data_IF_872949516371
#
_entry.id   IF_872949516371
#
_cell.length_a   1.000
_cell.length_b   1.000
_cell.length_c   1.000
_cell.angle_alpha   90.00
_cell.angle_beta   90.00
_cell.angle_gamma   90.00
#
_symmetry.space_group_name_H-M   'P 1'
#
loop_
_entity.id
_entity.type
_entity.pdbx_description
1 polymer ?
#
# COMPACT_ATOMS: atom_id res chain seq x y z
N UNK A 1 22.81 -16.72 -19.35
CA UNK A 1 21.49 -16.81 -19.57
C UNK A 1 20.42 -16.42 -18.76
N UNK A 2 20.00 -15.02 -18.85
CA UNK A 2 18.57 -14.84 -17.73
C UNK A 2 17.75 -15.80 -17.64
N UNK A 3 17.86 -16.51 -15.89
CA UNK A 3 17.59 -17.17 -15.81
C UNK A 3 15.94 -17.55 -16.21
N UNK A 4 15.30 -18.47 -16.47
CA UNK A 4 13.85 -18.57 -16.73
C UNK A 4 12.72 -18.09 -16.20
N UNK A 5 13.58 -18.28 -14.51
CA UNK A 5 12.80 -17.35 -13.56
C UNK A 5 12.43 -16.41 -13.29
N UNK A 6 13.61 -15.15 -13.81
CA UNK A 6 13.72 -13.77 -13.68
C UNK A 6 12.42 -13.53 -14.67
N UNK A 7 12.61 -14.12 -16.27
CA UNK A 7 11.20 -13.69 -17.10
C UNK A 7 10.19 -14.06 -16.68
N UNK A 8 9.88 -14.77 -15.79
CA UNK A 8 8.59 -15.58 -15.39
C UNK A 8 7.86 -14.25 -14.10
N UNK A 9 8.77 -14.05 -13.17
CA UNK A 9 8.32 -13.31 -12.40
C UNK A 9 8.37 -11.67 -13.26
N UNK A 10 8.86 -11.70 -13.80
CA UNK A 10 8.88 -9.80 -15.37
C UNK A 10 6.98 -10.09 -15.33
N UNK A 11 6.94 -10.85 -16.00
CA UNK A 11 5.82 -11.07 -16.69
C UNK A 11 4.76 -11.13 -15.52
N UNK A 12 4.56 -11.86 -14.46
CA UNK A 12 3.73 -11.80 -13.27
C UNK A 12 3.79 -10.83 -13.10
N UNK A 13 4.64 -9.86 -12.53
CA UNK A 13 4.62 -8.48 -11.67
C UNK A 13 4.12 -7.39 -13.00
N UNK A 14 4.41 -7.66 -13.59
CA UNK A 14 4.04 -6.80 -15.00
C UNK A 14 2.18 -7.03 -14.95
N UNK A 15 1.79 -8.04 -15.32
CA UNK A 15 0.37 -8.27 -14.86
C UNK A 15 -0.21 -7.84 -13.95
N UNK A 16 0.14 -8.13 -12.67
CA UNK A 16 0.10 -7.49 -11.16
C UNK A 16 0.06 -5.94 -11.70
N UNK A 17 0.70 -5.36 -12.03
CA UNK A 17 0.95 -4.27 -12.23
C UNK A 17 -0.25 -3.47 -12.65
N UNK A 18 -0.50 -3.98 -14.16
CA UNK A 18 -1.75 -3.63 -15.16
C UNK A 18 -2.80 -4.47 -13.77
N UNK A 19 -2.97 -5.39 -13.40
CA UNK A 19 -4.33 -5.26 -12.71
C UNK A 19 -4.65 -3.97 -11.41
N UNK A 20 -3.51 -3.92 -10.92
CA UNK A 20 -3.09 -2.65 -10.43
C UNK A 20 -3.74 -1.78 -10.80
N UNK A 21 -3.25 -1.23 -11.52
CA UNK A 21 -4.07 0.03 -12.69
C UNK A 21 -5.59 0.14 -12.57
N UNK A 22 -5.81 -0.84 -13.37
CA UNK A 22 -7.33 -1.22 -13.39
C UNK A 22 -8.29 -0.95 -11.85
N UNK A 23 -7.60 -1.66 -10.98
CA UNK A 23 -7.90 -1.97 -9.94
C UNK A 23 -8.24 -0.51 -8.98
N UNK A 24 -7.29 0.73 -9.02
CA UNK A 24 -7.29 1.52 -9.12
C UNK A 24 -8.21 2.99 -9.65
N UNK A 25 -8.39 2.19 -11.40
CA UNK A 25 -9.25 3.25 -11.80
C UNK A 25 -10.93 2.72 -12.27
N UNK A 26 -10.89 1.41 -11.12
CA UNK A 26 -12.74 1.13 -10.66
C UNK A 26 -12.90 1.90 -9.51
N UNK A 27 -11.69 1.41 -8.30
CA UNK A 27 -11.50 2.39 -6.98
C UNK A 27 -11.95 4.29 -7.16
N UNK A 28 -10.85 4.58 -8.35
CA UNK A 28 -11.41 5.94 -8.71
C UNK A 28 -13.14 6.46 -8.84
N UNK A 29 -13.09 5.76 -9.97
CA UNK A 29 -14.92 5.53 -10.64
C UNK A 29 -15.81 5.61 -9.64
N UNK A 30 -15.61 4.77 -8.68
CA UNK A 30 -16.33 4.03 -7.07
C UNK A 30 -16.55 5.37 -6.58
N UNK A 31 -15.28 6.18 -6.33
CA UNK A 31 -15.24 7.78 -5.38
C UNK A 31 -16.21 8.38 -6.03
N UNK A 32 -15.78 8.43 -7.66
CA UNK A 32 -16.47 9.75 -8.36
C UNK A 32 -17.82 9.56 -8.22
N UNK A 33 -18.52 8.26 -7.98
CA UNK A 33 -19.83 8.15 -8.00
C UNK A 33 -20.33 8.44 -6.54
N UNK A 34 -19.88 8.12 -5.10
CA UNK A 34 -19.55 8.45 -4.34
C UNK A 34 -19.76 10.04 -4.46
N UNK A 35 -18.89 11.07 -4.60
CA UNK A 35 -18.93 12.33 -4.76
C UNK A 35 -20.01 12.87 -5.94
N UNK A 36 -20.71 12.37 -6.94
CA UNK A 36 -21.69 13.10 -7.47
C UNK A 36 -23.24 12.55 -7.44
N UNK A 37 -23.12 11.06 -7.40
CA UNK A 37 -24.50 10.25 -7.68
C UNK A 37 -24.81 9.52 -6.51
N UNK A 38 -23.92 9.80 -5.33
CA UNK A 38 -24.34 9.13 -3.90
C UNK A 38 -23.74 7.60 -4.47
N UNK A 39 -24.26 6.69 -3.63
CA UNK A 39 -24.02 4.87 -3.58
C UNK A 39 -25.66 4.64 -4.13
N UNK A 40 -24.74 4.14 -5.26
CA UNK A 40 -25.94 2.88 -6.36
C UNK A 40 -25.61 1.24 -5.18
N UNK A 41 -26.47 0.64 -5.29
CA UNK A 41 -26.50 -0.43 -4.69
C UNK A 41 -25.12 -1.45 -4.48
N UNK A 42 -24.11 -2.05 -3.85
CA UNK A 42 -23.06 -2.07 -4.01
C UNK A 42 -22.28 -1.57 -3.93
N UNK A 43 -22.18 -0.37 -4.17
CA UNK A 43 -21.04 0.69 -4.19
C UNK A 43 -21.17 1.26 -2.41
N UNK A 44 -20.07 1.31 -1.23
CA UNK A 44 -20.29 1.97 -0.49
C UNK A 44 -18.81 2.16 0.06
N UNK A 45 -18.79 2.97 1.41
CA UNK A 45 -17.30 3.50 2.25
C UNK A 45 -17.08 2.34 3.19
N UNK A 46 -16.30 1.37 3.27
CA UNK A 46 -15.91 0.74 3.82
C UNK A 46 -15.41 1.52 5.19
N UNK A 47 -16.19 1.21 6.45
CA UNK A 47 -15.43 2.23 8.08
C UNK A 47 -15.43 0.74 8.87
N UNK A 48 -14.18 0.77 9.52
CA UNK A 48 -13.44 -0.31 10.55
C UNK A 48 -14.50 0.31 11.66
N UNK A 49 -15.83 0.00 12.48
CA UNK A 49 -16.20 0.37 13.56
C UNK A 49 -15.71 -0.74 15.02
N UNK A 50 -15.09 0.10 15.43
CA UNK A 50 -14.05 -0.49 17.08
C UNK A 50 -15.62 -0.27 18.28
N UNK A 51 -15.85 -1.27 19.30
CA UNK A 51 -16.34 -1.62 20.31
C UNK A 51 -18.05 -1.56 19.83
N UNK A 52 -18.11 -2.19 19.30
CA UNK A 52 -19.51 -2.45 18.49
C UNK A 52 -20.15 -3.11 19.95
N UNK A 53 -21.32 -2.78 20.19
CA UNK A 53 -21.93 -3.69 20.90
C UNK A 53 -22.22 -4.98 21.34
N UNK A 54 -21.83 -5.62 22.14
CA UNK A 54 -21.94 -7.61 21.97
C UNK A 54 -22.73 -7.87 23.27
N UNK A 55 -23.82 -6.86 23.38
CA UNK A 55 -25.06 -7.16 24.16
C UNK A 55 -25.53 -8.42 23.92
N UNK A 56 -25.71 -9.57 24.76
CA UNK A 56 -25.93 -10.79 24.49
C UNK A 56 -25.45 -12.17 23.53
N UNK A 57 -24.09 -11.46 23.04
CA UNK A 57 -22.84 -12.01 22.35
C UNK A 57 -22.32 -13.29 22.85
N UNK A 58 -22.15 -13.12 24.36
CA UNK A 58 -21.25 -13.92 25.32
C UNK A 58 -21.75 -15.15 25.84
N UNK A 59 -21.37 -16.22 25.77
CA UNK A 59 -21.32 -17.28 26.34
C UNK A 59 -20.68 -16.96 27.78
N UNK A 60 -21.59 -17.71 28.98
CA UNK A 60 -20.99 -17.71 30.25
C UNK A 60 -19.67 -17.97 30.82
N UNK A 61 -18.95 -17.23 31.27
CA UNK A 61 -17.85 -17.31 31.22
C UNK A 61 -16.48 -16.47 30.44
N UNK A 62 -16.95 -16.12 28.98
CA UNK A 62 -15.92 -15.68 28.22
C UNK A 62 -16.32 -14.09 28.28
N UNK A 63 -15.28 -13.57 28.44
CA UNK A 63 -14.96 -11.97 28.21
C UNK A 63 -14.30 -11.06 26.78
N UNK A 64 -15.10 -10.51 26.04
CA UNK A 64 -15.46 -10.04 25.05
C UNK A 64 -14.33 -8.58 24.97
N UNK A 65 -13.67 -8.71 24.80
CA UNK A 65 -12.97 -7.32 25.42
C UNK A 65 -12.51 -6.42 24.28
N UNK A 66 -12.41 -6.98 22.63
CA UNK A 66 -12.86 -6.11 21.90
C UNK A 66 -13.36 -6.67 20.32
N UNK A 67 -14.29 -6.02 19.95
CA UNK A 67 -15.01 -6.03 18.74
C UNK A 67 -15.15 -5.27 17.73
N UNK A 68 -14.54 -5.33 17.00
CA UNK A 68 -14.43 -4.41 15.45
C UNK A 68 -15.23 -4.84 14.81
N UNK A 69 -16.08 -4.38 13.65
CA UNK A 69 -16.80 -4.60 12.56
C UNK A 69 -16.62 -3.92 11.30
N UNK A 70 -16.67 -4.68 9.87
CA UNK A 70 -16.41 -3.73 8.53
C UNK A 70 -17.73 -3.33 8.64
N UNK A 71 -17.97 -2.31 8.52
CA UNK A 71 -19.37 -1.76 8.03
C UNK A 71 -19.25 -0.39 6.95
N UNK A 72 -20.07 -1.28 5.60
CA UNK A 72 -19.78 -0.45 4.75
C UNK A 72 -21.10 0.84 4.76
N UNK A 73 -20.86 1.89 4.69
CA UNK A 73 -21.47 3.04 4.87
C UNK A 73 -22.42 3.49 3.81
N UNK A 74 -23.62 3.78 3.29
CA UNK A 74 -23.72 4.44 1.66
C UNK A 74 -24.32 5.87 2.17
N UNK A 75 -23.56 7.02 1.99
CA UNK A 75 -24.35 8.42 1.94
C UNK A 75 -25.46 8.31 0.93
N UNK A 76 -26.51 9.29 1.99
CA UNK A 76 -28.06 9.25 1.05
C UNK A 76 -27.55 10.64 -0.18
N UNK A 77 -27.30 10.38 -1.14
CA UNK A 77 -27.34 11.23 -2.00
C UNK A 77 -25.58 11.82 -2.46
N UNK A 78 -25.19 12.98 -3.73
CA UNK A 78 -24.33 12.99 -3.70
C UNK A 78 -23.70 13.54 -2.53
N UNK A 79 -22.20 13.10 -2.29
CA UNK A 79 -21.28 13.45 -0.86
C UNK A 79 -20.17 13.83 -1.38
N UNK A 80 -19.60 15.18 -1.58
CA UNK A 80 -18.59 15.52 -2.34
C UNK A 80 -17.19 15.40 -1.36
N UNK A 81 -17.74 15.58 -0.18
CA UNK A 81 -16.70 15.80 0.75
C UNK A 81 -16.39 14.30 1.74
N UNK A 82 -17.32 13.17 1.47
CA UNK A 82 -17.36 11.39 1.49
C UNK A 82 -16.51 11.17 0.99
N UNK A 83 -16.67 11.41 -0.85
CA UNK A 83 -15.60 11.15 -1.53
C UNK A 83 -14.62 11.19 -1.19
N UNK A 84 -14.09 12.60 -1.54
CA UNK A 84 -13.17 12.84 -1.17
C UNK A 84 -11.96 12.26 0.13
N UNK A 85 -12.79 12.73 0.82
CA UNK A 85 -11.92 11.62 1.94
C UNK A 85 -11.63 9.62 1.99
N UNK A 86 -13.27 9.26 1.54
CA UNK A 86 -12.73 8.22 1.03
C UNK A 86 -11.60 8.01 -0.14
N UNK A 87 -11.24 8.93 -1.43
CA UNK A 87 -10.00 8.98 -1.86
C UNK A 87 -8.76 8.86 -1.02
N UNK A 88 -8.85 9.52 -0.20
CA UNK A 88 -7.67 9.90 0.88
C UNK A 88 -7.44 8.51 1.40
N UNK A 89 -8.31 7.77 2.06
CA UNK A 89 -7.94 6.57 2.75
C UNK A 89 -7.47 5.68 2.07
N UNK A 90 -7.64 5.43 1.04
CA UNK A 90 -7.09 4.11 -0.31
C UNK A 90 -5.79 4.78 -1.49
N UNK A 91 -5.95 5.96 -1.78
CA UNK A 91 -5.29 6.49 -3.15
C UNK A 91 -3.76 6.78 -3.09
N UNK A 92 -3.14 6.96 -1.28
CA UNK A 92 -1.76 7.46 -1.12
C UNK A 92 -1.42 6.06 -1.23
N UNK A 93 -1.82 5.07 -0.54
CA UNK A 93 -1.45 3.49 -0.35
C UNK A 93 -1.62 2.77 -1.63
N UNK A 94 -2.86 3.11 -2.52
CA UNK A 94 -2.86 2.58 -3.87
C UNK A 94 -1.32 2.72 -4.44
N UNK A 95 -1.28 4.39 -4.89
CA UNK A 95 0.06 5.20 -5.46
C UNK A 95 1.52 4.37 -4.96
N UNK A 96 1.13 4.14 -3.68
CA UNK A 96 2.82 3.98 -3.26
C UNK A 96 2.88 2.74 -3.88
N UNK A 97 1.78 1.57 -3.39
CA UNK A 97 2.21 0.22 -4.47
C UNK A 97 2.74 0.28 -5.77
N UNK A 98 1.64 1.44 -6.44
CA UNK A 98 1.87 0.77 -7.88
C UNK A 98 3.08 1.35 -8.18
N UNK A 99 3.77 2.61 -7.79
CA UNK A 99 5.36 2.96 -7.82
C UNK A 99 5.99 2.41 -7.37
N UNK A 100 5.74 1.38 -6.65
CA UNK A 100 6.91 0.33 -6.02
C UNK A 100 6.99 -0.49 -7.04
N UNK A 101 5.87 -1.56 -7.46
CA UNK A 101 5.80 -2.10 -8.28
C UNK A 101 6.51 -2.02 -9.64
N UNK A 102 6.08 -0.87 -10.11
CA UNK A 102 6.81 -0.15 -11.24
C UNK A 102 8.07 -0.20 -11.22
N UNK A 103 8.97 0.29 -10.08
CA UNK A 103 10.05 0.40 -9.87
C UNK A 103 10.75 -0.97 -9.77
N UNK A 104 10.10 -1.87 -9.38
CA UNK A 104 10.80 -3.43 -9.28
C UNK A 104 10.29 -4.32 -10.48
N UNK A 105 9.31 -4.10 -11.48
CA UNK A 105 9.24 -4.61 -13.09
C UNK A 105 10.36 -4.08 -13.90
N UNK A 106 11.03 -2.53 -13.75
CA UNK A 106 11.64 -1.71 -14.30
C UNK A 106 13.26 -2.28 -14.10
N UNK A 107 13.65 -2.74 -12.29
CA UNK A 107 14.81 -3.23 -11.96
C UNK A 107 14.95 -4.58 -12.72
N UNK A 108 13.39 -5.47 -12.57
CA UNK A 108 13.53 -6.65 -13.18
C UNK A 108 13.99 -6.75 -14.76
N UNK A 109 13.25 -5.63 -15.46
CA UNK A 109 13.63 -5.75 -17.15
C UNK A 109 14.96 -5.19 -17.24
N UNK A 110 15.23 -4.70 -16.46
CA UNK A 110 16.60 -4.37 -16.54
C UNK A 110 17.93 -5.42 -16.03
N UNK A 111 17.78 -6.49 -14.87
CA UNK A 111 18.55 -7.85 -14.74
C UNK A 111 18.17 -8.73 -15.72
N UNK A 112 17.40 -8.70 -16.49
CA UNK A 112 17.79 -9.34 -18.07
C UNK A 112 18.63 -9.37 -18.81
N UNK A 113 19.17 -8.43 -19.14
CA UNK A 113 20.06 -8.02 -19.61
C UNK A 113 21.60 -8.83 -19.04
N UNK A 114 21.60 -9.06 -17.90
CA UNK A 114 22.83 -10.49 -17.80
C UNK A 114 22.92 -10.09 -15.93
N UNK A 115 23.69 -10.97 -15.36
CA UNK A 115 23.75 -10.87 -14.18
C UNK A 115 24.65 -9.77 -13.60
N UNK A 116 25.93 -8.81 -14.40
CA UNK A 116 26.43 -8.30 -14.05
C UNK A 116 25.74 -6.85 -14.25
N UNK A 117 24.41 -6.71 -14.65
CA UNK A 117 23.46 -5.58 -14.75
C UNK A 117 22.25 -5.38 -12.88
N UNK A 118 22.96 -7.07 -12.38
CA UNK A 118 22.25 -6.96 -10.90
C UNK A 118 23.00 -6.28 -10.15
N UNK A 119 24.29 -6.40 -10.25
CA UNK A 119 25.09 -5.93 -9.20
C UNK A 119 25.78 -4.95 -9.49
N UNK A 120 25.13 -3.53 -9.82
CA UNK A 120 25.69 -2.63 -10.72
C UNK A 120 24.85 -1.49 -9.72
N UNK A 121 25.67 -0.21 -9.94
CA UNK A 121 25.32 1.45 -9.13
C UNK A 121 24.49 1.61 -9.42
N UNK A 122 23.89 1.48 -10.51
CA UNK A 122 22.33 1.98 -11.43
C UNK A 122 21.27 0.44 -10.11
N UNK A 123 21.67 -0.40 -10.13
CA UNK A 123 20.50 -1.50 -9.27
C UNK A 123 20.50 -1.10 -8.23
N UNK A 124 21.80 -0.56 -7.25
CA UNK A 124 21.57 0.04 -5.85
C UNK A 124 20.58 1.06 -6.13
N UNK A 125 21.02 2.39 -7.30
CA UNK A 125 19.77 3.06 -7.08
C UNK A 125 18.37 2.83 -6.85
N UNK A 126 17.99 1.79 -8.00
CA UNK A 126 16.54 1.83 -8.04
C UNK A 126 16.28 0.50 -6.38
N UNK A 127 16.78 0.15 -5.99
CA UNK A 127 16.17 -0.60 -4.41
C UNK A 127 16.28 0.47 -3.63
N UNK A 128 17.54 1.78 -3.64
CA UNK A 128 16.88 3.10 -2.90
C UNK A 128 15.98 4.03 -3.12
N UNK A 129 15.46 4.09 -4.07
CA UNK A 129 14.59 4.60 -4.55
C UNK A 129 12.93 3.76 -4.19
N UNK A 130 12.96 2.31 -4.68
CA UNK A 130 11.94 1.37 -3.68
C UNK A 130 11.94 1.91 -2.33
N UNK A 131 13.26 1.57 -1.66
CA UNK A 131 13.04 1.77 -0.04
C UNK A 131 12.60 2.97 0.19
N UNK A 132 13.13 4.19 -0.79
CA UNK A 132 12.43 5.85 -0.28
C UNK A 132 10.25 5.62 -0.48
N UNK A 133 10.29 5.04 -1.63
CA UNK A 133 9.02 5.01 -1.95
C UNK A 133 8.41 4.27 -0.49
N UNK A 134 8.66 2.91 -0.78
CA UNK A 134 7.79 2.45 0.32
C UNK A 134 8.07 2.68 1.57
N UNK A 135 9.22 3.34 2.40
CA UNK A 135 8.93 4.29 3.67
C UNK A 135 7.90 5.39 3.68
N UNK A 136 8.42 6.18 2.65
CA UNK A 136 7.67 7.86 2.72
C UNK A 136 6.44 7.40 2.00
N UNK A 137 5.83 6.29 1.23
CA UNK A 137 4.79 6.11 1.03
C UNK A 137 3.87 5.21 1.94
N UNK A 138 4.31 4.67 2.70
CA UNK A 138 3.64 3.43 4.23
C UNK A 138 3.23 4.94 4.92
N UNK A 139 4.27 6.06 5.78
CA UNK A 139 4.11 7.15 6.65
C UNK A 139 3.04 8.07 5.78
N UNK A 140 3.37 8.02 5.07
CA UNK A 140 2.18 9.10 4.57
C UNK A 140 0.49 8.69 4.10
N UNK A 141 0.51 7.91 3.81
CA UNK A 141 -0.51 6.68 3.28
C UNK A 141 -1.36 6.53 4.71
N UNK A 142 -0.57 6.10 5.86
CA UNK A 142 -0.93 5.79 6.90
C UNK A 142 -1.62 6.77 7.69
N UNK A 143 -0.76 7.98 8.04
CA UNK A 143 -1.41 9.27 8.22
C UNK A 143 -2.25 9.98 7.86
N UNK A 144 -2.45 9.92 6.41
CA UNK A 144 -3.87 10.55 5.67
C UNK A 144 -4.93 9.80 5.84
N UNK A 145 -4.77 7.87 6.01
CA UNK A 145 -5.85 7.09 5.67
C UNK A 145 -6.32 7.29 7.33
N UNK A 146 -5.70 7.29 8.58
CA UNK A 146 -6.33 7.69 9.89
C UNK A 146 -6.87 9.22 10.07
N UNK A 147 -6.16 10.02 9.22
CA UNK A 147 -6.84 11.03 9.40
C UNK A 147 -8.62 11.47 9.18
N UNK A 148 -8.22 10.50 7.74
CA UNK A 148 -9.28 10.58 6.78
C UNK A 148 -10.68 9.62 7.49
N UNK A 149 -10.41 8.34 8.03
CA UNK A 149 -11.13 7.78 8.45
C UNK A 149 -11.76 8.42 10.35
N UNK A 150 -10.75 8.98 10.79
CA UNK A 150 -11.25 9.26 11.77
C UNK A 150 -12.27 10.67 11.83
N UNK A 151 -12.03 11.83 10.44
CA UNK A 151 -12.97 12.68 10.03
C UNK A 151 -14.08 12.06 9.34
N UNK A 152 -14.44 10.84 8.90
CA UNK A 152 -15.55 10.26 7.75
C UNK A 152 -16.37 9.52 8.90
N UNK A 153 -16.33 9.06 10.21
CA UNK A 153 -16.44 7.89 11.20
C UNK A 153 -17.82 8.82 11.92
N UNK A 154 -17.16 9.88 12.76
CA UNK A 154 -18.32 11.23 13.00
C UNK A 154 -19.46 11.72 11.96
N UNK A 155 -18.70 11.49 10.70
CA UNK A 155 -19.69 12.19 9.78
C UNK A 155 -20.90 11.35 9.32
N UNK A 156 -20.35 9.94 9.32
CA UNK A 156 -21.39 9.06 8.65
C UNK A 156 -22.00 8.21 9.41
N UNK A 157 -21.27 8.12 10.96
CA UNK A 157 -21.95 7.08 11.97
C UNK A 157 -22.00 8.28 13.15
N UNK A 158 -23.25 7.83 13.82
CA UNK A 158 -23.36 9.20 14.48
C UNK A 158 -22.81 9.35 15.81
N UNK A 159 -21.73 8.27 15.77
CA UNK A 159 -20.53 8.20 16.97
C UNK A 159 -19.38 8.57 16.85
N UNK A 160 -18.84 9.62 17.23
CA UNK A 160 -17.39 9.96 17.37
C UNK A 160 -16.02 8.29 18.20
N UNK A 161 -15.02 7.85 17.34
CA UNK A 161 -14.22 7.23 17.46
C UNK A 161 -13.13 7.40 17.51
N UNK A 162 -12.23 7.17 18.56
CA UNK A 162 -11.16 7.38 19.31
C UNK A 162 -10.02 7.17 17.68
N UNK A 163 -8.82 7.73 17.98
CA UNK A 163 -7.98 7.96 16.99
C UNK A 163 -7.30 6.33 17.06
N UNK A 164 -7.37 5.23 16.06
CA UNK A 164 -6.89 3.90 15.91
C UNK A 164 -5.46 3.44 15.78
N UNK A 165 -4.88 2.75 15.88
CA UNK A 165 -3.56 2.74 15.97
C UNK A 165 -3.30 2.37 14.13
N UNK A 166 -2.37 2.82 13.81
CA UNK A 166 -2.18 2.69 12.03
C UNK A 166 -2.07 1.08 11.61
N UNK A 167 -2.84 1.58 10.52
CA UNK A 167 -2.88 -0.18 9.35
C UNK A 167 -1.89 -0.75 9.39
N UNK A 168 -1.98 -2.13 9.88
CA UNK A 168 -0.48 -3.42 9.79
C UNK A 168 -0.19 -3.34 8.37
N UNK A 169 -0.70 -2.74 7.06
CA UNK A 169 -0.07 -2.68 6.04
C UNK A 169 0.95 -1.22 5.93
N UNK A 170 0.74 -0.52 6.62
CA UNK A 170 1.90 0.95 6.91
C UNK A 170 3.23 -0.29 7.88
N UNK A 171 2.99 -0.69 8.93
CA UNK A 171 4.36 -1.43 9.20
C UNK A 171 5.00 -2.19 8.31
N UNK A 172 4.79 -2.99 7.36
CA UNK A 172 4.82 -4.14 6.54
C UNK A 172 5.71 -3.24 5.31
N UNK A 173 4.97 -2.15 4.76
CA UNK A 173 5.04 -0.98 3.88
C UNK A 173 7.14 -0.71 4.56
N UNK A 174 6.78 -0.14 5.42
CA UNK A 174 8.14 0.57 6.19
C UNK A 174 9.03 -0.67 6.48
N UNK A 175 8.65 -2.05 6.80
CA UNK A 175 9.66 -2.77 7.21
C UNK A 175 10.64 -3.19 5.51
N UNK A 176 9.06 -3.45 4.35
CA UNK A 176 10.05 -3.86 3.20
C UNK A 176 10.51 -2.57 2.26
N UNK A 177 10.66 -1.43 3.01
CA UNK A 177 11.08 0.01 2.46
C UNK A 177 12.96 -0.09 3.14
N UNK A 178 12.40 -0.19 4.43
CA UNK A 178 14.12 -0.69 5.16
C UNK A 178 15.16 -1.91 4.66
N UNK A 179 13.69 -2.77 5.00
CA UNK A 179 14.88 -3.72 4.09
C UNK A 179 15.34 -4.01 2.58
N UNK A 180 14.67 -2.85 1.41
CA UNK A 180 15.44 -2.66 0.48
C UNK A 180 16.46 -1.59 0.55
N UNK A 181 16.40 -0.87 1.47
CA UNK A 181 18.04 0.55 1.79
C UNK A 181 18.45 -0.84 1.97
N UNK A 182 18.43 -1.44 3.09
CA UNK A 182 19.48 -2.46 3.48
C UNK A 182 20.37 -3.19 2.75
N UNK A 183 19.35 -4.09 1.71
CA UNK A 183 19.83 -4.48 0.32
C UNK A 183 20.89 -3.78 -0.53
N UNK A 184 20.13 -2.26 -0.92
CA UNK A 184 20.70 -1.27 -1.55
C UNK A 184 22.19 -0.75 -1.32
N UNK A 185 22.22 -0.98 0.40
CA UNK A 185 23.59 -0.82 1.13
C UNK A 185 24.31 -1.35 0.84
N UNK A 186 24.33 -2.96 1.00
CA UNK A 186 25.11 -4.17 0.59
C UNK A 186 25.52 -4.53 -0.43
N UNK A 187 24.89 -4.18 -1.55
CA UNK A 187 25.05 -3.80 -3.28
C UNK A 187 26.10 -3.11 -3.31
N UNK A 188 26.03 -1.85 -2.89
CA UNK A 188 27.14 -0.48 -3.22
C UNK A 188 27.89 -0.98 -2.39
N UNK A 189 28.38 -1.64 -1.33
CA UNK A 189 29.76 -1.95 -0.82
C UNK A 189 30.49 -3.07 -1.43
N UNK A 190 29.54 -4.01 -1.42
CA UNK A 190 29.99 -5.14 -2.19
C UNK A 190 30.60 -4.56 -3.69
N UNK A 191 30.32 -3.46 -4.72
CA UNK A 191 30.55 -2.86 -5.61
C UNK A 191 32.15 -2.30 -5.46
N UNK A 192 32.20 -1.43 -4.26
CA UNK A 192 33.21 -0.83 -4.01
C UNK A 192 34.23 -2.08 -3.56
N UNK A 193 34.11 -3.21 -3.55
CA UNK A 193 34.96 -4.01 -2.97
C UNK A 193 35.53 -4.71 -4.09
N UNK A 194 34.77 -4.99 -5.19
CA UNK A 194 34.70 -5.37 -6.27
C UNK A 194 36.23 -4.37 -7.05
N UNK A 195 35.82 -3.04 -7.50
CA UNK A 195 36.40 -2.35 -7.66
C UNK A 195 37.91 -2.22 -7.18
N UNK A 196 37.63 -2.28 -5.97
CA UNK A 196 39.36 -2.43 -5.16
C UNK A 196 40.16 -3.79 -5.68
N UNK A 197 39.58 -4.83 -5.68
CA UNK A 197 40.06 -5.82 -6.07
C UNK A 197 40.75 -6.12 -7.18
N UNK A 198 39.54 -5.48 -8.14
CA UNK A 198 40.59 -5.59 -9.75
C UNK A 198 41.20 -4.23 -9.71
N UNK A 199 41.43 -3.40 -8.89
CA UNK A 199 42.43 -2.25 -9.13
C UNK A 199 43.80 -2.88 -8.76
N UNK A 200 44.14 -3.86 -8.23
CA UNK A 200 44.77 -4.48 -7.46
C UNK A 200 45.71 -5.97 -8.45
N UNK A 201 45.17 -6.24 -9.30
CA UNK A 201 45.60 -6.92 -10.08
C UNK A 201 45.89 -6.63 -11.43
#
# INVERSE_FOLDING_TARGET
MPTRWIIRLEILLSIALILGVLAALAGLAGTVAIAFSGTSPGIGIPLHVFDVPTAGITVGGATVENVSAEVTVRPRGASPLAGLLYLLMWAPGTVTGLLALFTVVRALRRARSGDRALFSSVTAGHLRRLGWILIAGSIVSGVLGSVAQAILSPMLLAESYPFYPPPPAMISGVVAGMTALGVSEIVRRGLALLEEVEATI
#
